data_IF_781645928492
#
_entry.id   IF_781645928492
#
_cell.length_a   1.000
_cell.length_b   1.000
_cell.length_c   1.000
_cell.angle_alpha   90.00
_cell.angle_beta   90.00
_cell.angle_gamma   90.00
#
_symmetry.space_group_name_H-M   'P 1'
#
loop_
_entity.id
_entity.type
_entity.pdbx_description
1 polymer ?
#
# COMPACT_ATOMS: atom_id res chain seq x y z
N UNK A 1 -21.96 -4.69 21.26
CA UNK A 1 -20.37 -4.92 20.84
C UNK A 1 -20.37 -3.90 19.60
N UNK A 2 -19.28 -2.73 19.23
CA UNK A 2 -18.88 -2.40 17.71
C UNK A 2 -17.81 -3.09 17.25
N UNK A 3 -17.44 -3.56 16.56
CA UNK A 3 -16.79 -4.36 15.64
C UNK A 3 -16.51 -3.18 14.37
N UNK A 4 -15.29 -2.53 14.15
CA UNK A 4 -14.05 -1.91 13.29
C UNK A 4 -13.61 -3.08 12.47
N UNK A 5 -14.15 -3.08 10.91
CA UNK A 5 -13.83 -3.80 9.81
C UNK A 5 -12.39 -2.68 9.02
N UNK A 6 -11.17 -3.26 9.53
CA UNK A 6 -10.44 -2.17 8.33
C UNK A 6 -9.98 -3.05 7.02
N UNK A 7 -10.74 -2.35 6.23
CA UNK A 7 -10.34 -3.30 4.87
C UNK A 7 -9.01 -2.53 4.50
N UNK A 8 -7.69 -2.82 5.02
CA UNK A 8 -6.07 -2.76 4.32
C UNK A 8 -5.79 -3.27 2.89
N UNK A 9 -6.32 -2.29 1.85
CA UNK A 9 -5.88 -2.92 0.65
C UNK A 9 -4.44 -3.28 -0.10
N UNK A 10 -3.72 -3.26 0.62
CA UNK A 10 -2.60 -4.40 0.91
C UNK A 10 -1.52 -5.32 1.14
N UNK A 11 -1.77 -6.25 0.55
CA UNK A 11 -0.60 -7.52 1.22
C UNK A 11 0.85 -6.63 1.83
N UNK A 12 0.40 -6.76 3.41
CA UNK A 12 1.79 -6.23 3.98
C UNK A 12 2.11 -6.95 4.54
N UNK A 13 3.10 -8.15 3.61
CA UNK A 13 4.04 -9.07 4.33
C UNK A 13 5.15 -8.92 3.83
N UNK A 14 5.91 -7.72 3.52
CA UNK A 14 7.01 -8.10 2.64
C UNK A 14 7.57 -8.84 1.59
N UNK A 15 8.65 -9.41 1.32
CA UNK A 15 9.03 -10.45 0.15
C UNK A 15 9.56 -11.57 1.21
N UNK A 16 8.43 -11.96 1.49
CA UNK A 16 8.59 -13.64 2.28
C UNK A 16 8.14 -14.65 1.40
N UNK A 17 9.04 -15.73 1.70
CA UNK A 17 8.59 -17.11 0.77
C UNK A 17 7.58 -18.35 2.37
N UNK A 18 7.21 -19.35 1.74
CA UNK A 18 6.60 -19.99 2.44
C UNK A 18 5.21 -19.38 2.82
N UNK A 19 4.48 -20.50 3.71
CA UNK A 19 3.35 -19.99 4.34
C UNK A 19 3.28 -18.52 5.10
N UNK A 20 2.66 -17.88 4.39
CA UNK A 20 2.52 -16.07 5.67
C UNK A 20 1.53 -15.87 6.27
N UNK A 21 1.72 -15.74 7.60
CA UNK A 21 0.25 -15.72 8.21
C UNK A 21 -0.03 -14.71 8.21
N UNK A 22 -1.02 -13.92 8.54
CA UNK A 22 -1.85 -12.82 8.64
C UNK A 22 -2.04 -12.17 9.73
N UNK A 23 -0.39 -11.95 10.34
CA UNK A 23 -0.04 -11.39 11.64
C UNK A 23 -0.16 -9.96 11.53
N UNK A 24 -0.74 -9.39 12.84
CA UNK A 24 -0.53 -7.85 12.95
C UNK A 24 0.66 -7.41 13.85
N UNK A 25 1.05 -6.05 12.69
CA UNK A 25 2.28 -5.34 13.01
C UNK A 25 2.18 -4.76 14.25
N UNK A 26 3.23 -5.14 14.82
CA UNK A 26 3.71 -4.19 16.36
C UNK A 26 4.30 -2.76 16.03
N UNK A 27 3.79 -2.05 16.90
CA UNK A 27 4.05 -0.25 16.62
C UNK A 27 6.27 -0.49 16.48
N UNK A 28 5.71 0.56 15.39
CA UNK A 28 7.05 0.47 15.11
C UNK A 28 8.24 -0.86 14.63
N UNK A 29 7.35 -1.84 13.90
CA UNK A 29 7.65 -3.03 13.39
C UNK A 29 8.56 -2.36 12.11
N UNK A 30 9.20 -2.96 11.82
CA UNK A 30 9.98 -3.17 10.33
C UNK A 30 10.40 -4.33 9.63
N UNK A 31 10.23 -4.69 8.09
CA UNK A 31 10.85 -5.75 7.77
C UNK A 31 11.90 -5.90 7.47
N UNK A 32 13.27 -5.17 7.75
CA UNK A 32 14.41 -5.82 7.63
C UNK A 32 15.31 -6.00 9.25
N UNK A 33 14.46 -5.62 10.27
CA UNK A 33 14.41 -5.83 11.73
C UNK A 33 15.92 -5.16 12.10
N UNK A 34 16.24 -3.94 11.43
CA UNK A 34 17.22 -3.06 11.30
C UNK A 34 17.03 -2.05 12.77
N UNK A 35 15.93 -1.14 12.20
CA UNK A 35 15.67 -0.08 12.70
C UNK A 35 14.15 -0.15 13.41
N UNK A 36 14.21 0.97 14.23
CA UNK A 36 12.29 0.63 14.79
C UNK A 36 12.06 2.12 14.08
N UNK A 37 10.56 1.52 13.73
CA UNK A 37 10.12 2.54 13.18
C UNK A 37 9.20 3.40 14.09
N UNK A 38 9.48 4.94 13.76
CA UNK A 38 8.96 6.32 14.99
C UNK A 38 8.07 6.88 13.14
N UNK A 39 6.48 6.57 13.79
CA UNK A 39 5.58 6.97 12.82
C UNK A 39 5.54 8.28 13.09
N UNK A 40 5.74 8.86 14.39
CA UNK A 40 6.16 10.59 14.43
C UNK A 40 6.71 11.23 13.85
N UNK A 41 8.11 10.89 13.69
CA UNK A 41 9.21 11.32 13.33
C UNK A 41 9.37 10.96 11.65
N UNK A 42 8.57 10.02 11.06
CA UNK A 42 8.18 9.89 9.51
C UNK A 42 7.12 11.44 8.99
N UNK A 43 6.63 11.57 9.91
CA UNK A 43 5.57 12.42 9.66
C UNK A 43 6.19 13.74 9.84
N UNK A 44 7.14 14.33 10.87
CA UNK A 44 8.50 15.18 10.83
C UNK A 44 8.89 15.53 10.01
N UNK A 45 9.62 14.49 9.18
CA UNK A 45 10.60 14.58 8.42
C UNK A 45 10.00 14.67 7.02
N UNK A 46 8.60 14.14 6.75
CA UNK A 46 7.76 14.60 5.67
C UNK A 46 7.60 15.93 5.50
N UNK A 47 6.86 16.38 6.41
CA UNK A 47 6.40 18.12 6.99
C UNK A 47 7.50 18.96 6.56
N UNK A 48 8.54 18.47 7.27
CA UNK A 48 9.86 19.50 7.19
C UNK A 48 10.45 19.39 5.61
N UNK A 49 10.52 18.62 5.05
CA UNK A 49 10.97 18.41 3.26
C UNK A 49 9.83 19.45 2.85
N UNK A 50 8.83 18.98 2.68
CA UNK A 50 7.62 19.37 2.17
C UNK A 50 7.64 21.40 2.39
N UNK A 51 7.64 21.44 3.65
CA UNK A 51 8.45 22.86 4.08
C UNK A 51 9.68 23.66 3.18
N UNK A 52 10.17 22.92 3.07
CA UNK A 52 11.48 23.10 2.45
C UNK A 52 11.44 23.63 1.22
N UNK A 53 11.06 22.55 0.51
CA UNK A 53 10.20 22.40 -1.24
C UNK A 53 9.54 23.73 -0.97
N UNK A 54 8.38 24.20 -0.27
CA UNK A 54 7.84 25.23 -0.67
C UNK A 54 8.79 27.01 -0.63
N UNK A 55 9.33 27.03 0.74
CA UNK A 55 10.74 28.02 1.01
C UNK A 55 11.69 28.23 -0.30
N UNK A 56 11.75 26.96 -1.13
CA UNK A 56 12.68 27.11 -2.26
C UNK A 56 11.65 27.23 -3.42
N UNK A 57 10.69 27.47 -3.28
CA UNK A 57 9.89 27.62 -4.52
C UNK A 57 9.37 26.47 -5.37
N UNK A 58 9.58 25.60 -4.94
CA UNK A 58 9.55 24.33 -6.12
C UNK A 58 8.05 24.49 -6.81
N UNK A 59 8.53 24.63 -8.18
CA UNK A 59 6.77 23.76 -9.08
C UNK A 59 5.96 22.78 -8.55
N UNK A 60 5.12 22.66 -9.20
CA UNK A 60 4.26 21.39 -8.67
C UNK A 60 5.04 20.29 -9.00
N UNK A 61 5.59 19.79 -10.29
CA UNK A 61 6.31 18.93 -10.97
C UNK A 61 7.41 18.72 -9.94
N UNK A 62 8.29 19.40 -9.88
CA UNK A 62 9.45 19.08 -8.58
C UNK A 62 8.83 18.94 -7.49
N UNK A 63 8.04 19.64 -6.75
CA UNK A 63 6.90 19.34 -5.56
C UNK A 63 6.81 17.41 -5.62
N UNK A 64 6.17 17.29 -6.39
CA UNK A 64 5.64 15.66 -6.78
C UNK A 64 6.69 14.99 -6.60
N UNK A 65 8.12 14.97 -7.44
CA UNK A 65 8.58 13.98 -8.10
C UNK A 65 9.80 14.15 -6.38
N UNK A 66 10.25 15.23 -5.55
CA UNK A 66 10.84 15.55 -4.54
C UNK A 66 10.02 14.97 -3.34
N UNK A 67 9.19 14.50 -3.44
CA UNK A 67 7.88 13.98 -1.99
C UNK A 67 8.08 12.31 -2.72
N UNK A 68 7.79 12.04 -3.61
CA UNK A 68 7.99 10.36 -4.31
C UNK A 68 8.99 9.81 -4.12
N UNK A 69 10.05 10.80 -4.35
CA UNK A 69 11.67 10.01 -3.92
C UNK A 69 12.38 10.06 -2.64
N UNK A 70 11.51 11.21 -1.66
CA UNK A 70 11.57 10.87 0.07
C UNK A 70 10.70 9.58 -0.03
N UNK A 71 9.69 9.71 0.01
CA UNK A 71 8.75 8.41 0.25
C UNK A 71 9.32 7.04 0.12
N UNK A 72 10.30 7.29 -1.12
CA UNK A 72 10.56 5.89 -1.62
C UNK A 72 12.19 5.84 -1.06
N UNK A 73 12.80 6.72 -0.31
CA UNK A 73 13.91 6.61 0.21
C UNK A 73 13.30 5.88 1.79
N UNK A 74 12.27 6.78 2.22
CA UNK A 74 12.01 6.18 3.52
C UNK A 74 11.31 4.60 3.60
N UNK A 75 10.55 3.82 3.02
CA UNK A 75 10.05 3.16 2.27
C UNK A 75 11.42 1.52 2.51
N UNK A 76 12.22 1.97 1.74
CA UNK A 76 13.43 1.54 1.85
C UNK A 76 14.46 1.44 3.04
N UNK A 77 14.79 2.17 3.57
CA UNK A 77 15.14 2.52 4.94
C UNK A 77 14.39 1.58 5.70
N UNK A 78 13.57 1.59 5.72
CA UNK A 78 12.31 0.20 6.93
C UNK A 78 12.21 -0.70 6.17
N UNK A 79 13.08 -0.99 5.34
CA UNK A 79 12.79 -2.61 4.54
C UNK A 79 11.50 -2.59 3.70
N UNK A 80 10.47 -1.94 3.25
CA UNK A 80 9.01 -2.03 2.49
C UNK A 80 9.52 -2.23 0.99
N UNK A 81 8.73 -2.73 0.02
CA UNK A 81 9.32 -2.99 -0.94
C UNK A 81 8.63 -1.64 -1.72
N UNK A 82 7.37 -1.40 -1.05
CA UNK A 82 7.32 0.31 -2.00
C UNK A 82 6.81 1.08 -1.18
N UNK A 83 6.37 2.64 -1.35
CA UNK A 83 5.60 3.76 -0.66
C UNK A 83 4.34 3.43 -0.27
N UNK A 84 3.75 2.41 -0.73
CA UNK A 84 2.46 2.26 -0.68
C UNK A 84 1.99 1.11 0.55
N UNK A 85 2.61 0.17 0.39
CA UNK A 85 2.57 -0.90 1.49
C UNK A 85 3.71 0.19 2.81
N UNK A 86 4.44 0.37 2.81
CA UNK A 86 4.99 1.27 3.95
C UNK A 86 3.81 1.88 4.54
N UNK A 87 3.19 2.83 3.75
CA UNK A 87 2.26 4.16 4.51
C UNK A 87 1.11 3.17 5.31
N UNK A 88 0.32 1.94 4.13
CA UNK A 88 -0.54 1.27 4.77
C UNK A 88 -0.34 0.27 6.36
N UNK A 89 1.40 -0.27 6.32
CA UNK A 89 1.79 -0.69 7.37
C UNK A 89 1.74 0.12 8.72
N UNK A 90 1.76 1.61 8.19
CA UNK A 90 1.89 2.78 9.42
C UNK A 90 0.55 2.87 10.48
N UNK A 91 -0.58 3.02 9.26
CA UNK A 91 -1.90 2.88 8.94
C UNK A 91 -2.30 1.92 10.02
N UNK A 92 -2.04 0.76 9.85
CA UNK A 92 -2.54 -0.52 10.54
C UNK A 92 -1.94 -0.50 12.00
N UNK A 93 -0.74 0.29 12.12
CA UNK A 93 0.03 -0.12 13.46
C UNK A 93 -0.58 1.03 14.35
N UNK A 94 -1.10 2.35 13.55
CA UNK A 94 -1.66 3.43 14.35
C UNK A 94 -3.13 2.52 14.93
N UNK A 95 -4.20 2.44 13.79
CA UNK A 95 -5.05 1.63 13.97
C UNK A 95 -4.83 0.74 15.61
N UNK A 96 -3.99 -0.49 15.47
CA UNK A 96 -4.20 -1.37 16.77
C UNK A 96 -3.59 -0.51 18.14
N UNK A 97 -3.01 0.56 17.77
CA UNK A 97 -2.99 1.50 18.55
C UNK A 97 -3.90 2.12 19.54
N UNK A 98 -4.31 2.63 18.79
CA UNK A 98 -5.63 3.92 19.39
C UNK A 98 -7.21 2.80 19.48
N UNK A 99 -7.25 1.70 18.94
CA UNK A 99 -8.50 1.51 18.86
C UNK A 99 -8.95 -0.03 19.84
N UNK A 100 -7.57 -0.42 20.41
CA UNK A 100 -7.77 -1.56 21.18
C UNK A 100 -8.06 -1.65 22.45
N UNK A 101 -8.68 -0.30 23.29
CA UNK A 101 -9.03 -0.44 24.33
C UNK A 101 -10.91 -0.03 24.44
N UNK A 102 -11.18 0.27 23.17
CA UNK A 102 -12.59 0.52 23.10
C UNK A 102 -13.75 -0.14 21.86
N UNK A 103 -13.07 -0.60 20.74
CA UNK A 103 -13.59 -1.27 20.12
C UNK A 103 -12.80 -2.34 19.22
N UNK A 104 -13.73 -3.93 18.72
CA UNK A 104 -13.26 -4.68 18.68
C UNK A 104 -12.30 -4.35 17.00
N UNK A 105 -11.00 -4.72 16.64
CA UNK A 105 -10.64 -4.44 15.62
C UNK A 105 -9.94 -5.57 14.57
N UNK A 106 -10.58 -5.85 13.36
CA UNK A 106 -10.19 -6.84 12.37
C UNK A 106 -9.75 -6.54 11.04
N UNK A 107 -8.83 -6.46 10.46
CA UNK A 107 -7.90 -5.92 9.82
C UNK A 107 -7.60 -6.51 8.25
N UNK A 108 -8.31 -6.90 7.54
CA UNK A 108 -8.54 -7.31 6.06
C UNK A 108 -7.56 -7.05 5.00
N UNK A 109 -6.85 -8.32 4.78
CA UNK A 109 -5.68 -7.56 3.87
C UNK A 109 -6.59 -8.29 2.16
N UNK A 110 -7.30 -7.94 1.52
CA UNK A 110 -7.26 -8.42 0.68
C UNK A 110 -5.88 -8.31 -0.54
N UNK A 111 -6.16 -9.60 -1.18
CA UNK A 111 -4.92 -9.30 -2.78
C UNK A 111 -5.11 -8.14 -3.53
N UNK A 112 -4.86 -8.15 -4.98
CA UNK A 112 -5.25 -7.40 -5.83
C UNK A 112 -6.28 -7.23 -6.33
N UNK A 113 -7.37 -6.45 -5.95
CA UNK A 113 -8.69 -6.02 -6.75
C UNK A 113 -9.03 -5.27 -7.78
N UNK A 114 -9.86 -6.43 -8.76
CA UNK A 114 -10.04 -5.69 -10.63
C UNK A 114 -11.07 -5.61 -10.06
N UNK A 115 -12.07 -5.54 -11.26
CA UNK A 115 -13.13 -5.24 -11.82
C UNK A 115 -14.43 -5.69 -10.97
N UNK A 116 -14.93 -5.00 -11.14
CA UNK A 116 -16.74 -5.40 -10.21
C UNK A 116 -17.27 -6.87 -10.70
N UNK A 117 -17.75 -7.75 -10.05
CA UNK A 117 -18.27 -8.85 -10.02
C UNK A 117 -19.69 -8.68 -10.66
N UNK A 118 -20.43 -7.89 -10.02
CA UNK A 118 -21.79 -7.14 -10.20
C UNK A 118 -22.34 -5.82 -10.04
N UNK A 119 -21.73 -5.26 -9.06
CA UNK A 119 -22.43 -3.87 -9.25
C UNK A 119 -21.08 -2.86 -9.80
N UNK A 120 -21.61 -1.55 -10.29
CA UNK A 120 -22.38 -1.00 -11.14
C UNK A 120 -23.22 -2.17 -12.15
N UNK A 121 -22.17 -2.52 -12.69
CA UNK A 121 -22.46 -3.59 -13.83
C UNK A 121 -20.99 -4.18 -13.89
N UNK A 122 -20.95 -5.63 -14.37
CA UNK A 122 -20.14 -6.72 -14.55
C UNK A 122 -18.39 -6.28 -15.05
N UNK A 123 -17.68 -6.02 -14.58
CA UNK A 123 -16.24 -5.23 -15.42
C UNK A 123 -16.46 -4.01 -15.40
N UNK A 124 -17.02 -3.38 -14.04
CA UNK A 124 -16.31 -2.09 -14.14
C UNK A 124 -15.94 -1.96 -13.14
N UNK A 125 -14.71 -0.58 -13.52
CA UNK A 125 -13.39 -0.16 -12.90
C UNK A 125 -13.65 1.04 -12.67
N UNK A 126 -13.53 1.48 -11.24
CA UNK A 126 -13.09 2.96 -10.94
C UNK A 126 -11.80 3.30 -11.22
N UNK A 127 -11.53 4.13 -12.36
CA UNK A 127 -10.22 4.55 -12.80
C UNK A 127 -9.21 2.84 -12.63
N UNK A 128 -8.30 3.27 -13.51
CA UNK A 128 -7.23 2.12 -13.92
C UNK A 128 -6.01 2.27 -13.14
N UNK A 129 -6.05 1.15 -11.99
CA UNK A 129 -5.23 0.63 -10.69
C UNK A 129 -4.07 -0.63 -11.61
N UNK A 130 -3.53 -0.77 -10.59
CA UNK A 130 -2.05 -1.82 -10.75
C UNK A 130 -2.86 -2.91 -12.20
N UNK A 131 -3.38 -3.48 -11.81
CA UNK A 131 -3.88 -4.70 -13.02
C UNK A 131 -4.79 -4.53 -14.03
N UNK A 132 -5.47 -2.99 -13.94
CA UNK A 132 -6.60 -2.60 -14.86
C UNK A 132 -5.61 -2.42 -15.65
N UNK A 133 -5.07 -1.32 -15.83
CA UNK A 133 -3.34 -0.86 -16.73
C UNK A 133 -3.55 -2.15 -17.84
N UNK A 134 -2.60 -3.20 -17.37
CA UNK A 134 -2.80 -4.33 -18.18
C UNK A 134 -3.52 -5.09 -19.11
N UNK A 135 -4.44 -5.33 -17.87
CA UNK A 135 -6.04 -5.70 -18.83
C UNK A 135 -6.55 -4.72 -20.09
N UNK A 136 -6.81 -3.06 -20.02
CA UNK A 136 -6.94 -2.37 -20.59
C UNK A 136 -6.05 -2.57 -21.70
N UNK A 137 -4.73 -2.34 -21.45
CA UNK A 137 -3.76 -2.60 -22.67
C UNK A 137 -3.96 -3.88 -23.40
N UNK A 138 -4.19 -5.02 -22.82
CA UNK A 138 -4.68 -6.40 -23.57
C UNK A 138 -6.01 -5.93 -23.97
N UNK A 139 -6.77 -5.68 -23.75
CA UNK A 139 -8.05 -5.30 -24.55
C UNK A 139 -8.28 -4.32 -25.81
N UNK A 140 -7.34 -3.53 -25.79
CA UNK A 140 -6.93 -2.51 -26.32
C UNK A 140 -5.89 -2.71 -27.78
N UNK A 141 -5.63 -4.01 -27.42
CA UNK A 141 -4.70 -4.75 -28.14
C UNK A 141 -3.24 -3.78 -28.12
N UNK A 142 -2.57 -3.26 -27.04
CA UNK A 142 -1.26 -2.51 -27.12
C UNK A 142 -0.59 -3.50 -26.76
N UNK A 143 -0.94 -4.33 -26.14
CA UNK A 143 0.30 -5.48 -25.78
C UNK A 143 -0.83 -7.21 -25.98
N UNK A 144 0.00 -7.74 -26.60
CA UNK A 144 -0.32 -8.91 -26.58
C UNK A 144 0.05 -10.26 -25.75
N UNK A 145 0.80 -9.66 -24.62
CA UNK A 145 1.22 -10.80 -23.57
C UNK A 145 1.95 -9.84 -22.41
N UNK A 146 2.19 -10.64 -21.14
CA UNK A 146 2.26 -9.61 -20.30
C UNK A 146 3.92 -10.96 -19.64
N UNK A 147 4.84 -9.87 -19.13
CA UNK A 147 6.00 -10.69 -18.45
C UNK A 147 5.82 -11.04 -17.41
N UNK A 148 5.67 -12.50 -16.94
CA UNK A 148 5.50 -12.85 -15.43
C UNK A 148 6.35 -13.72 -15.38
N UNK A 149 6.95 -14.73 -14.08
CA UNK A 149 7.46 -15.60 -13.54
C UNK A 149 6.10 -17.03 -13.56
N UNK A 150 6.84 -18.24 -14.57
CA UNK A 150 5.54 -19.16 -15.45
C UNK A 150 5.15 -20.20 -13.72
N UNK A 151 6.12 -19.36 -12.88
CA UNK A 151 6.26 -20.48 -11.66
C UNK A 151 5.31 -19.50 -10.57
N UNK A 152 4.80 -18.45 -10.75
CA UNK A 152 4.06 -17.57 -9.65
C UNK A 152 2.57 -17.70 -9.78
N UNK A 153 2.49 -17.53 -8.49
CA UNK A 153 0.38 -17.19 -8.55
C UNK A 153 -0.18 -15.55 -8.70
N UNK A 154 -0.59 -15.11 -9.52
CA UNK A 154 -1.21 -14.34 -9.57
C UNK A 154 -2.67 -14.81 -8.78
N UNK A 155 -2.90 -13.90 -7.60
CA UNK A 155 -4.17 -13.73 -7.13
C UNK A 155 -4.76 -12.35 -7.42
N UNK A 156 -6.19 -12.54 -8.00
CA UNK A 156 -7.09 -11.10 -8.19
C UNK A 156 -7.84 -11.76 -7.63
N UNK A 157 -8.98 -10.36 -7.12
CA UNK A 157 -10.96 -10.44 -6.40
C UNK A 157 -11.23 -10.00 -6.96
N UNK A 158 -12.60 -9.46 -7.51
CA UNK A 158 -13.10 -8.93 -7.53
C UNK A 158 -13.83 -8.54 -6.70
N UNK A 159 -14.52 -7.23 -6.73
CA UNK A 159 -15.00 -5.92 -5.88
C UNK A 159 -16.27 -6.83 -6.14
N UNK A 160 -17.20 -7.16 -5.00
CA UNK A 160 -18.41 -6.82 -5.35
C UNK A 160 -19.21 -6.50 -6.33
#
# INVERSE_FOLDING_TARGET
MKLLLHVSTAFVSGEKSGIIFEIPFKMGETLNDKNHLDIREEKRVTQERHRQLIVEKANEEAMSSAMTDLGIQRAKLHGWPNVYVFTKAMGEMLLLKRLRQDVSLVILRPTIIASTYKEPFPGWIEGVKTMDSFIAAYGKGMTSCFLAHPNKVLDIVSSP
#
